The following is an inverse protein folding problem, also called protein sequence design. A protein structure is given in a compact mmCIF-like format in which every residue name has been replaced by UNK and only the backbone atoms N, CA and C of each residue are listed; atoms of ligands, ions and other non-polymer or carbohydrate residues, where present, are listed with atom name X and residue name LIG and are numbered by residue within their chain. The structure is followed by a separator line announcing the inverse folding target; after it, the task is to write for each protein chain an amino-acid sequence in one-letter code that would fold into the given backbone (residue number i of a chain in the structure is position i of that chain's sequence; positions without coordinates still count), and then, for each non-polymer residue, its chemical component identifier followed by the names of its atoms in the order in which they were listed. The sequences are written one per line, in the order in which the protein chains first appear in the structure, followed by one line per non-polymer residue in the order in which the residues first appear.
data_IF_776799535078
#
_entry.id   IF_776799535078
#
_cell.length_a   1.000
_cell.length_b   1.000
_cell.length_c   1.000
_cell.angle_alpha   90.00
_cell.angle_beta   90.00
_cell.angle_gamma   90.00
#
_symmetry.space_group_name_H-M   'P 1'
#
loop_
_entity.id
_entity.type
_entity.pdbx_description
1 polymer ?
#
# COMPACT_ATOMS: atom_id res chain seq x y z
N UNK A 1 -21.75 21.98 15.37
CA UNK A 1 -21.17 21.64 13.97
C UNK A 1 -22.63 20.62 13.54
N UNK A 2 -23.57 21.20 12.50
CA UNK A 2 -23.89 20.31 12.03
C UNK A 2 -23.30 19.52 10.88
N UNK A 3 -23.67 18.36 10.76
CA UNK A 3 -23.11 17.66 9.97
C UNK A 3 -24.09 18.19 8.38
N UNK A 4 -22.94 18.49 7.46
CA UNK A 4 -22.85 18.42 5.81
C UNK A 4 -23.42 16.90 5.02
N UNK A 5 -24.37 17.50 4.21
CA UNK A 5 -24.56 15.93 3.46
C UNK A 5 -23.07 15.85 2.71
N UNK A 6 -22.19 16.44 3.03
CA UNK A 6 -20.86 15.77 2.19
C UNK A 6 -20.02 15.40 2.92
N UNK A 7 -20.79 15.20 4.82
CA UNK A 7 -19.60 13.79 5.39
C UNK A 7 -19.91 12.71 4.77
N UNK A 8 -19.18 12.08 3.63
CA UNK A 8 -19.36 10.60 3.60
C UNK A 8 -18.16 10.16 3.23
N UNK A 9 -17.61 9.14 4.01
CA UNK A 9 -16.48 8.37 3.82
C UNK A 9 -16.32 7.28 3.02
N UNK A 10 -15.27 6.48 2.29
CA UNK A 10 -15.13 5.32 1.64
C UNK A 10 -14.10 4.53 2.45
N UNK A 11 -14.63 3.62 3.14
CA UNK A 11 -13.38 2.72 3.55
C UNK A 11 -12.51 2.09 2.70
N UNK A 12 -11.27 2.50 2.77
CA UNK A 12 -10.47 1.20 1.48
C UNK A 12 -9.32 0.56 2.16
N UNK A 13 -9.34 -0.62 2.09
CA UNK A 13 -8.93 -2.06 2.10
C UNK A 13 -7.79 -2.58 1.64
N UNK A 14 -6.77 -1.94 1.73
CA UNK A 14 -5.37 -2.51 1.33
C UNK A 14 -4.71 -3.78 1.63
N UNK A 15 -3.51 -4.33 1.03
CA UNK A 15 -3.13 -5.69 1.18
C UNK A 15 -2.45 -4.96 2.67
N UNK A 16 -1.98 -6.21 3.20
CA UNK A 16 -1.47 -6.10 4.62
C UNK A 16 -0.11 -5.41 4.77
N UNK A 17 0.34 -5.69 3.82
CA UNK A 17 2.37 -5.40 2.90
C UNK A 17 1.94 -4.60 1.60
N UNK A 18 2.54 -3.41 1.64
CA UNK A 18 2.41 -3.19 -0.06
C UNK A 18 4.33 -2.96 -0.64
N UNK A 19 4.27 -3.70 -1.78
CA UNK A 19 5.46 -4.13 -2.33
C UNK A 19 6.09 -3.00 -2.62
N UNK A 20 6.59 -1.77 -1.95
CA UNK A 20 7.29 -0.93 -2.59
C UNK A 20 8.62 -1.21 -2.27
N UNK A 21 9.84 -1.03 -3.40
CA UNK A 21 11.05 -0.65 -3.10
C UNK A 21 11.52 -0.13 -2.14
N UNK A 22 11.87 0.26 -1.01
CA UNK A 22 12.57 1.55 -0.36
C UNK A 22 13.41 2.09 -1.61
N UNK A 23 13.02 3.53 -1.46
CA UNK A 23 14.03 3.99 -2.06
C UNK A 23 15.40 4.66 -1.17
N UNK A 24 16.36 3.91 -1.44
CA UNK A 24 17.58 3.84 -0.76
C UNK A 24 18.26 2.29 -0.76
N UNK A 25 17.81 1.17 -1.39
CA UNK A 25 18.43 -0.18 -1.43
C UNK A 25 18.85 -0.41 -2.85
N UNK A 26 19.58 0.71 -3.41
CA UNK A 26 20.45 0.97 -4.87
C UNK A 26 21.26 1.93 -4.43
N UNK A 27 22.99 0.96 -4.32
CA UNK A 27 23.94 1.62 -4.50
C UNK A 27 24.81 2.36 -3.34
N UNK A 28 24.89 1.32 -1.53
CA UNK A 28 26.49 1.75 -1.68
C UNK A 28 27.64 0.27 -1.16
N UNK A 29 27.62 -0.34 -2.38
CA UNK A 29 28.75 -1.07 -3.26
C UNK A 29 30.09 -0.20 -2.85
N UNK A 30 30.94 0.30 -1.99
CA UNK A 30 31.88 0.83 -2.35
C UNK A 30 33.01 -0.88 -2.08
N UNK A 31 33.37 -0.79 -3.52
CA UNK A 31 34.82 -1.58 -3.63
C UNK A 31 35.60 -2.02 -2.25
N UNK A 32 35.80 -1.93 -0.89
CA UNK A 32 36.41 -2.40 0.22
C UNK A 32 37.41 -3.88 -0.06
N UNK A 33 38.75 -3.48 -0.94
CA UNK A 33 39.53 -4.96 -1.10
C UNK A 33 39.44 -5.44 0.29
N UNK A 34 39.72 -6.76 0.12
CA UNK A 34 40.58 -7.34 1.62
C UNK A 34 40.71 -6.65 3.16
N UNK A 35 40.17 -7.83 4.11
CA UNK A 35 40.87 -8.42 5.30
C UNK A 35 39.96 -9.57 5.53
N UNK A 36 41.24 -10.63 5.56
CA UNK A 36 40.69 -12.19 6.37
C UNK A 36 40.63 -11.88 7.34
N UNK A 37 39.37 -12.51 8.19
CA UNK A 37 39.62 -13.25 9.70
C UNK A 37 39.06 -14.14 10.11
N UNK A 38 39.09 -15.49 10.42
CA UNK A 38 38.10 -16.60 10.84
C UNK A 38 37.62 -16.34 11.72
N UNK A 39 36.11 -16.75 11.73
CA UNK A 39 35.29 -16.98 13.02
C UNK A 39 34.17 -18.34 12.50
N UNK A 40 34.34 -19.37 13.25
CA UNK A 40 32.79 -20.06 12.98
C UNK A 40 32.07 -19.98 14.01
N UNK A 41 30.93 -19.16 13.11
CA UNK A 41 29.54 -19.01 14.12
C UNK A 41 28.57 -19.41 13.07
N UNK A 42 28.07 -20.52 12.42
CA UNK A 42 26.87 -21.00 11.83
C UNK A 42 25.71 -20.82 12.49
N UNK A 43 25.83 -19.12 12.22
CA UNK A 43 23.91 -18.79 11.80
C UNK A 43 23.38 -19.48 11.06
N UNK A 44 22.41 -19.85 10.73
CA UNK A 44 22.09 -20.43 9.71
C UNK A 44 21.06 -19.05 9.11
N UNK A 45 21.46 -18.53 7.70
CA UNK A 45 20.64 -17.21 7.56
C UNK A 45 19.71 -18.09 7.05
N UNK A 46 18.26 -17.18 7.54
CA UNK A 46 17.04 -17.96 7.14
C UNK A 46 16.64 -16.96 5.97
N UNK A 47 16.78 -18.00 4.83
CA UNK A 47 16.44 -17.46 3.65
C UNK A 47 15.03 -16.56 3.40
N UNK A 48 15.44 -14.97 3.89
CA UNK A 48 14.64 -14.37 3.83
C UNK A 48 14.23 -13.68 2.52
N UNK A 49 13.85 -14.90 1.28
CA UNK A 49 13.37 -14.16 -0.01
C UNK A 49 11.95 -13.05 0.60
N UNK A 50 12.07 -12.03 1.13
CA UNK A 50 10.84 -11.21 1.32
C UNK A 50 11.44 -10.06 0.96
N UNK A 51 12.00 -9.46 -0.12
CA UNK A 51 12.36 -7.77 -0.07
C UNK A 51 11.84 -7.06 0.62
N UNK A 52 12.36 -5.88 0.70
CA UNK A 52 12.08 -4.18 1.62
C UNK A 52 10.24 -4.70 1.41
N UNK A 53 8.98 -5.12 2.26
CA UNK A 53 8.13 -4.68 2.23
C UNK A 53 7.97 -3.41 3.19
N UNK A 54 7.30 -2.50 2.76
CA UNK A 54 6.59 -1.07 3.08
C UNK A 54 5.50 -1.44 3.97
N UNK A 55 4.78 -0.34 4.89
CA UNK A 55 4.06 -0.83 5.61
C UNK A 55 3.22 0.56 4.84
N UNK A 56 2.17 0.73 5.30
CA UNK A 56 1.06 2.23 5.21
C UNK A 56 2.11 3.45 6.08
N UNK A 57 2.23 3.26 7.28
CA UNK A 57 2.71 3.88 7.93
C UNK A 57 4.42 4.28 7.78
N UNK A 58 5.07 3.41 6.63
CA UNK A 58 6.47 3.98 6.03
C UNK A 58 6.36 4.80 5.39
N UNK A 59 5.39 4.91 4.48
CA UNK A 59 4.92 5.95 3.90
C UNK A 59 5.40 7.41 4.17
N UNK A 60 6.34 8.36 2.91
CA UNK A 60 6.07 9.55 3.37
C UNK A 60 4.96 10.21 3.66
N UNK A 61 4.74 11.04 4.31
CA UNK A 61 3.01 12.07 4.39
C UNK A 61 3.29 13.00 3.05
N UNK A 62 2.17 12.75 2.52
CA UNK A 62 2.02 13.79 1.62
C UNK A 62 1.02 13.14 0.33
N UNK A 63 1.72 13.42 -0.60
CA UNK A 63 0.83 12.34 -2.25
C UNK A 63 1.90 11.33 -1.92
N UNK A 64 0.47 10.24 -1.63
CA UNK A 64 1.09 9.03 -1.77
C UNK A 64 0.93 8.29 -3.11
N UNK A 65 -0.30 8.70 -3.72
CA UNK A 65 -0.25 7.79 -5.36
C UNK A 65 -1.80 8.37 -6.02
N UNK A 66 -2.51 7.61 -7.04
CA UNK A 66 -3.44 8.57 -8.06
C UNK A 66 -4.49 7.44 -7.77
N UNK A 67 -5.36 7.89 -8.07
CA UNK A 67 -6.99 6.85 -8.31
C UNK A 67 -7.17 7.40 -9.26
N UNK A 68 -7.59 6.53 -10.56
CA UNK A 68 -7.73 6.33 -11.69
C UNK A 68 -9.03 6.12 -11.75
N UNK A 69 -10.24 6.88 -12.23
CA UNK A 69 -11.87 6.62 -12.42
C UNK A 69 -11.53 6.70 -14.18
N UNK A 70 -12.04 5.22 -14.55
CA UNK A 70 -11.84 4.73 -15.93
C UNK A 70 -13.45 5.09 -16.58
N UNK A 71 -13.44 6.04 -17.83
CA UNK A 71 -14.87 5.86 -18.65
C UNK A 71 -15.89 4.50 -18.86
N UNK A 72 -15.38 3.46 -18.29
CA UNK A 72 -16.17 2.54 -18.02
C UNK A 72 -16.61 2.40 -16.53
N UNK A 73 -16.50 2.89 -15.69
CA UNK A 73 -16.54 2.65 -14.58
C UNK A 73 -15.44 1.98 -13.54
N UNK A 74 -14.31 1.85 -14.44
CA UNK A 74 -13.23 0.83 -13.46
C UNK A 74 -12.42 1.68 -12.44
N UNK A 75 -12.11 1.44 -11.48
CA UNK A 75 -11.00 2.22 -10.42
C UNK A 75 -10.02 1.19 -10.44
N UNK A 76 -8.71 2.37 -10.58
CA UNK A 76 -7.26 1.90 -9.72
C UNK A 76 -6.92 3.07 -9.12
N UNK A 77 -6.09 2.19 -8.23
CA UNK A 77 -5.24 2.94 -7.50
C UNK A 77 -3.50 2.73 -7.94
N UNK A 78 -3.17 3.77 -8.55
CA UNK A 78 -0.81 3.56 -8.44
C UNK A 78 -0.86 3.99 -7.70
N UNK A 79 0.09 3.19 -6.43
CA UNK A 79 0.71 3.92 -5.37
C UNK A 79 2.81 3.12 -5.48
N UNK A 80 3.42 3.90 -5.84
CA UNK A 80 4.50 2.95 -5.51
C UNK A 80 4.59 2.18 -6.70
N UNK A 81 4.70 2.22 -7.89
CA UNK A 81 4.76 2.28 -9.01
C UNK A 81 4.31 0.92 -8.87
N UNK A 82 3.01 0.31 -8.33
CA UNK A 82 2.43 -0.83 -8.46
C UNK A 82 0.55 -0.17 -8.87
N UNK A 83 0.26 -0.93 -9.42
CA UNK A 83 -1.53 -0.65 -10.13
C UNK A 83 -2.16 -2.03 -9.09
N UNK A 84 -3.43 -0.93 -8.49
CA UNK A 84 -3.95 -2.16 -7.52
C UNK A 84 -5.80 -1.57 -8.58
N UNK A 85 -6.09 -2.63 -8.86
CA UNK A 85 -7.79 -2.31 -8.99
C UNK A 85 -8.79 -2.55 -7.60
N UNK A 86 -9.42 -1.33 -7.68
CA UNK A 86 -10.53 -0.92 -6.29
C UNK A 86 -12.10 -2.02 -6.94
N UNK A 87 -12.11 -2.94 -6.16
CA UNK A 87 -13.26 -4.14 -6.26
C UNK A 87 -14.20 -3.20 -4.88
N UNK A 88 -15.87 -2.82 -5.45
CA UNK A 88 -16.66 -2.96 -4.52
C UNK A 88 -16.19 -3.87 -3.33
N UNK A 89 -15.91 -3.92 -2.20
CA UNK A 89 -16.61 -4.30 -0.55
C UNK A 89 -18.08 -4.77 -0.64
N UNK A 90 -17.82 -6.11 0.12
CA UNK A 90 -19.19 -6.21 0.92
C UNK A 90 -20.16 -5.35 1.35
N UNK A 91 -21.30 -4.93 0.86
CA UNK A 91 -22.37 -4.28 1.22
C UNK A 91 -22.40 -4.37 3.10
N UNK A 92 -22.49 -3.15 3.58
CA UNK A 92 -22.36 -2.68 4.93
C UNK A 92 -24.02 -2.69 5.26
N UNK A 93 -24.81 -4.09 6.23
CA UNK A 93 -26.24 -3.74 6.49
C UNK A 93 -26.57 -3.13 7.25
N UNK A 94 -25.51 -2.46 8.10
CA UNK A 94 -25.45 -1.71 9.45
C UNK A 94 -24.61 -0.23 9.18
N UNK A 95 -25.46 0.43 10.37
CA UNK A 95 -24.45 2.24 10.20
C UNK A 95 -23.35 1.74 10.82
N UNK A 96 -22.42 2.80 10.07
CA UNK A 96 -20.88 2.69 10.33
C UNK A 96 -20.79 4.14 10.69
N UNK A 97 -20.35 4.56 11.80
CA UNK A 97 -19.43 5.75 12.08
C UNK A 97 -18.23 6.20 11.79
N UNK A 98 -17.55 6.97 11.32
CA UNK A 98 -15.83 7.06 11.64
C UNK A 98 -16.00 8.46 13.08
N UNK A 99 -15.29 8.03 14.06
CA UNK A 99 -15.04 8.99 14.86
C UNK A 99 -13.39 8.98 15.07
N UNK A 100 -12.77 10.22 15.79
CA UNK A 100 -11.85 10.74 15.69
C UNK A 100 -11.69 10.62 17.29
N UNK A 101 -10.91 9.77 18.07
CA UNK A 101 -10.43 9.92 19.61
C UNK A 101 -9.26 10.26 19.67
N UNK A 102 -8.80 11.28 20.60
CA UNK A 102 -7.86 11.57 21.52
C UNK A 102 -8.06 11.45 23.05
N UNK A 103 -7.32 10.45 23.50
CA UNK A 103 -7.12 9.71 24.63
C UNK A 103 -6.58 11.11 25.59
N UNK A 104 -6.08 11.28 25.20
CA UNK A 104 -4.70 12.24 26.20
C UNK A 104 -5.60 13.53 26.62
N UNK A 105 -6.11 14.06 25.66
CA UNK A 105 -6.93 15.03 25.60
C UNK A 105 -8.56 14.89 26.11
N UNK A 106 -9.16 13.81 26.51
CA UNK A 106 -10.20 13.16 26.56
C UNK A 106 -11.01 13.54 25.62
N UNK A 107 -10.85 13.80 24.19
CA UNK A 107 -11.40 14.29 23.11
C UNK A 107 -12.22 13.09 22.15
N UNK A 108 -13.47 13.16 21.95
CA UNK A 108 -14.15 12.41 20.59
C UNK A 108 -15.02 13.18 19.84
N UNK A 109 -14.45 12.82 18.88
CA UNK A 109 -15.43 14.08 17.55
C UNK A 109 -16.03 12.85 16.56
N UNK A 110 -17.38 12.70 16.26
CA UNK A 110 -17.77 12.47 15.04
C UNK A 110 -17.10 13.40 13.59
N UNK A 111 -17.20 12.48 12.46
CA UNK A 111 -16.19 12.71 11.45
C UNK A 111 -17.47 12.76 10.42
N UNK A 112 -18.20 11.44 10.10
CA UNK A 112 -19.05 11.25 9.11
C UNK A 112 -19.72 10.01 9.12
N UNK A 113 -19.87 9.53 8.63
CA UNK A 113 -20.69 7.98 7.78
C UNK A 113 -19.67 7.28 6.99
N UNK A 114 -19.48 6.02 6.91
CA UNK A 114 -18.87 5.15 6.31
C UNK A 114 -19.88 4.65 5.43
N UNK A 115 -19.99 5.00 4.08
CA UNK A 115 -20.76 4.71 3.25
C UNK A 115 -20.52 3.22 2.47
N UNK A 116 -19.18 3.54 1.90
CA UNK A 116 -18.86 2.49 0.80
C UNK A 116 -17.34 2.09 1.30
N UNK A 117 -17.14 0.53 0.64
CA UNK A 117 -16.27 -0.26 1.39
C UNK A 117 -15.59 -0.66 -0.16
N UNK A 118 -13.98 -0.35 -0.46
CA UNK A 118 -13.42 -0.46 -1.51
C UNK A 118 -12.07 -1.57 -0.93
N UNK A 119 -11.98 -2.93 -1.82
CA UNK A 119 -10.71 -3.59 -1.41
C UNK A 119 -9.95 -3.15 -2.64
N UNK A 120 -8.69 -3.69 -1.82
CA UNK A 120 -7.63 -3.18 -3.30
C UNK A 120 -6.82 -4.29 -3.08
N UNK A 121 -6.90 -4.39 -5.01
CA UNK A 121 -6.10 -5.95 -5.21
C UNK A 121 -5.24 -5.39 -6.09
N UNK A 122 -3.45 -6.10 -5.86
CA UNK A 122 -2.54 -5.77 -6.98
C UNK A 122 -3.56 -6.20 -8.10
N UNK A 123 -3.15 -5.56 -9.59
CA UNK A 123 -3.43 -5.19 -11.14
C UNK A 123 -2.68 -6.88 -11.46
N UNK A 124 -3.04 -7.99 -11.34
CA UNK A 124 -1.68 -9.19 -11.81
C UNK A 124 -1.39 -9.10 -13.24
N UNK A 125 -2.28 -8.84 -13.46
CA UNK A 125 -3.13 -8.85 -15.33
C UNK A 125 -1.76 -7.79 -15.91
N UNK A 126 -1.24 -6.82 -15.32
CA UNK A 126 -0.27 -5.62 -15.72
C UNK A 126 1.05 -6.09 -15.49
N UNK A 127 1.08 -7.43 -14.39
CA UNK A 127 2.70 -7.71 -14.40
C UNK A 127 2.86 -8.99 -15.17
N UNK A 128 2.05 -9.28 -15.72
CA UNK A 128 2.31 -10.72 -16.55
C UNK A 128 2.38 -10.60 -18.26
N UNK A 129 2.14 -8.76 -18.59
CA UNK A 129 1.71 -8.86 -20.28
C UNK A 129 3.47 -7.81 -20.24
N UNK A 130 4.16 -7.32 -19.33
CA UNK A 130 6.02 -7.60 -19.38
C UNK A 130 6.79 -8.89 -19.61
N UNK A 131 5.93 -9.61 -20.31
CA UNK A 131 7.31 -10.93 -20.71
C UNK A 131 6.60 -11.44 -22.04
N UNK A 132 5.86 -10.66 -23.21
CA UNK A 132 5.37 -10.88 -24.25
C UNK A 132 6.04 -10.17 -25.54
N UNK A 133 7.03 -9.17 -25.15
CA UNK A 133 7.82 -8.36 -26.07
C UNK A 133 8.71 -8.50 -26.30
N UNK A 134 9.58 -9.98 -26.79
CA UNK A 134 10.83 -10.01 -27.34
C UNK A 134 10.78 -11.25 -27.86
N UNK A 135 10.44 -11.22 -29.23
CA UNK A 135 10.68 -12.58 -30.62
C UNK A 135 10.15 -12.15 -31.75
N UNK A 136 10.35 -10.83 -32.27
CA UNK A 136 10.85 -10.20 -33.98
C UNK A 136 11.34 -9.30 -34.13
N UNK A 137 12.75 -9.15 -34.17
CA UNK A 137 13.17 -8.84 -35.47
C UNK A 137 14.58 -9.66 -35.45
#
# INVERSE_FOLDING_TARGET
MEPSDDDRYIFFQLPSFLPFTKPGSVGSTKPTENTISNGPSRSVKKADHIGPSTWLEDLPPGEMGKLLVYRSGAVKLQLGGISFEAVAGSKCVFAQELVAVNAASQHCCFLGDITDKAVLVPAINEFLEGGSNEQKR
#
